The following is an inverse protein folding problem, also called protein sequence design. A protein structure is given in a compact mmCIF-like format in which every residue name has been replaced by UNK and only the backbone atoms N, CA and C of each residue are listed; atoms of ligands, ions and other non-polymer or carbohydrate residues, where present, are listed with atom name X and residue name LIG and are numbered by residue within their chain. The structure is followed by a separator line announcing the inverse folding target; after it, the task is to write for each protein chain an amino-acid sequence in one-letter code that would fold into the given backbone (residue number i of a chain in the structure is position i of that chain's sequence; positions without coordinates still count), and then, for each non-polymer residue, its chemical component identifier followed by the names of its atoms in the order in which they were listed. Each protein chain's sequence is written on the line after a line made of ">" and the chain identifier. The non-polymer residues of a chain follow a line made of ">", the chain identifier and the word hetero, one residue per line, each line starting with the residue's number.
data_IF_222229075410
#
_entry.id   IF_222229075410
#
_cell.length_a   1.000
_cell.length_b   1.000
_cell.length_c   1.000
_cell.angle_alpha   90.00
_cell.angle_beta   90.00
_cell.angle_gamma   90.00
#
_symmetry.space_group_name_H-M   'P 1'
#
loop_
_entity.id
_entity.type
_entity.pdbx_description
1 polymer ?
#
# COMPACT_ATOMS: atom_id res chain seq x y z
N UNK A 1 21.12 8.33 17.35
CA UNK A 1 22.29 7.85 16.69
C UNK A 1 21.97 7.48 14.70
N UNK A 2 21.20 8.09 14.02
CA UNK A 2 20.91 7.61 12.39
C UNK A 2 22.01 7.89 11.46
N UNK A 3 22.51 6.91 11.21
CA UNK A 3 23.25 6.86 9.78
C UNK A 3 22.40 6.58 8.73
N UNK A 4 21.84 8.39 7.80
CA UNK A 4 21.42 8.63 6.73
C UNK A 4 22.55 8.36 5.92
N UNK A 5 22.90 7.14 5.62
CA UNK A 5 23.62 6.57 3.87
C UNK A 5 22.68 6.87 2.97
N UNK A 6 22.61 8.40 2.68
CA UNK A 6 22.10 8.56 1.34
C UNK A 6 23.27 7.86 0.24
N UNK A 7 22.77 6.89 -0.58
CA UNK A 7 23.74 6.61 -2.10
C UNK A 7 24.00 5.65 -1.62
N UNK A 8 23.62 4.64 -2.61
CA UNK A 8 23.84 3.42 -3.52
C UNK A 8 22.21 2.97 -3.75
N UNK A 9 21.66 3.21 -5.42
CA UNK A 9 20.62 2.64 -6.23
C UNK A 9 20.32 1.49 -5.10
N UNK A 10 19.59 1.26 -3.98
CA UNK A 10 19.45 0.00 -3.24
C UNK A 10 17.71 -0.03 -3.44
N UNK A 11 17.67 -1.44 -3.77
CA UNK A 11 15.95 -2.40 -4.03
C UNK A 11 14.85 -1.12 -2.44
N UNK A 12 14.22 -0.77 -2.72
CA UNK A 12 12.90 0.11 -2.01
C UNK A 12 12.64 -0.60 -1.18
N UNK A 13 13.25 -1.46 0.00
CA UNK A 13 12.93 -2.35 0.89
C UNK A 13 11.60 -1.82 1.83
N UNK A 14 11.91 -0.26 2.11
CA UNK A 14 11.33 0.64 2.98
C UNK A 14 9.61 0.68 2.68
N UNK A 15 9.80 1.21 1.19
CA UNK A 15 8.39 1.57 0.32
C UNK A 15 7.67 0.05 0.49
N UNK A 16 8.34 -1.10 -0.18
CA UNK A 16 7.35 -2.42 -0.69
C UNK A 16 6.67 -3.01 0.69
N UNK A 17 7.83 -2.44 1.65
CA UNK A 17 7.17 -2.78 3.31
C UNK A 17 6.44 -2.27 3.73
N UNK A 18 5.99 -0.86 3.33
CA UNK A 18 4.87 0.28 4.15
C UNK A 18 3.56 -0.25 2.73
N UNK A 19 3.96 -0.90 1.91
CA UNK A 19 3.01 -0.79 0.87
C UNK A 19 1.71 -2.35 1.43
N UNK A 20 3.14 -3.47 1.74
CA UNK A 20 2.51 -4.43 2.56
C UNK A 20 1.54 -4.44 3.64
N UNK A 21 2.32 -3.94 4.63
CA UNK A 21 1.84 -3.21 5.79
C UNK A 21 0.55 -2.68 5.90
N UNK A 22 0.17 -1.53 4.71
CA UNK A 22 -0.93 -0.92 4.84
C UNK A 22 -2.16 -1.69 4.24
N UNK A 23 -1.45 -2.59 3.15
CA UNK A 23 -2.09 -3.25 2.32
C UNK A 23 -3.21 -4.89 3.67
N UNK A 24 -2.24 -4.45 4.53
CA UNK A 24 -2.81 -5.70 5.95
C UNK A 24 -3.90 -5.19 6.25
N UNK A 25 -3.54 -3.40 6.65
CA UNK A 25 -4.00 -2.75 7.68
C UNK A 25 -5.58 -2.62 7.06
N UNK A 26 -5.77 -2.37 5.15
CA UNK A 26 -6.83 -1.73 4.84
C UNK A 26 -7.80 -3.27 4.90
N UNK A 27 -7.23 -4.84 4.66
CA UNK A 27 -8.03 -5.87 4.86
C UNK A 27 -8.43 -5.88 6.37
N UNK A 28 -7.64 -5.48 7.39
CA UNK A 28 -8.42 -6.06 8.67
C UNK A 28 -8.88 -4.71 8.86
N UNK A 29 -9.22 -3.76 8.26
CA UNK A 29 -10.06 -2.62 8.50
C UNK A 29 -11.63 -2.86 7.63
N UNK A 30 -11.77 -4.01 7.10
CA UNK A 30 -13.22 -4.79 6.28
C UNK A 30 -12.97 -3.70 4.73
N UNK A 31 -11.91 -3.34 4.52
CA UNK A 31 -12.04 -2.51 2.99
C UNK A 31 -12.37 -4.16 1.94
N UNK A 32 -12.17 -4.71 1.96
CA UNK A 32 -13.03 -5.57 1.40
C UNK A 32 -14.40 -5.60 0.59
N UNK A 33 -14.97 -5.21 1.92
CA UNK A 33 -16.41 -5.23 2.14
C UNK A 33 -16.86 -3.72 1.82
N UNK A 34 -15.91 -2.74 2.42
CA UNK A 34 -16.57 -1.63 2.32
C UNK A 34 -15.74 -0.45 1.21
N UNK A 35 -15.03 -0.83 0.81
CA UNK A 35 -14.00 0.16 0.06
C UNK A 35 -12.90 -1.22 -1.08
N UNK A 36 -13.55 -1.71 -1.56
CA UNK A 36 -13.55 -2.75 -2.55
C UNK A 36 -12.50 -2.41 -3.87
N UNK A 37 -13.03 -1.52 -4.50
CA UNK A 37 -12.37 -0.50 -5.33
C UNK A 37 -11.28 0.33 -5.35
N UNK A 38 -10.92 0.76 -3.87
CA UNK A 38 -9.52 1.42 -3.67
C UNK A 38 -8.62 0.39 -3.05
N UNK A 39 -9.27 -0.81 -2.87
CA UNK A 39 -8.28 -2.16 -2.05
C UNK A 39 -8.35 -2.40 -3.44
N UNK A 40 -8.48 -3.34 -4.43
CA UNK A 40 -7.81 -3.28 -6.08
C UNK A 40 -7.22 -2.69 -6.69
N UNK A 41 -7.36 -1.10 -6.56
CA UNK A 41 -6.08 -0.53 -6.97
C UNK A 41 -5.29 -0.49 -6.35
N UNK A 42 -4.98 -1.09 -4.50
CA UNK A 42 -3.57 -0.81 -4.40
C UNK A 42 -3.50 -2.04 -4.04
N UNK A 43 -3.91 -3.08 -4.24
CA UNK A 43 -3.25 -3.87 -4.82
C UNK A 43 -2.62 -4.69 -6.23
N UNK A 44 -3.61 -3.79 -7.17
CA UNK A 44 -2.44 -3.93 -8.49
C UNK A 44 -1.18 -2.89 -8.73
N UNK A 45 -1.49 -1.79 -8.03
CA UNK A 45 0.21 -0.94 -7.56
C UNK A 45 0.97 -2.19 -7.35
N UNK A 46 1.14 -2.99 -6.01
CA UNK A 46 1.83 -3.77 -5.65
C UNK A 46 2.38 -4.41 -6.21
N UNK A 47 1.37 -5.31 -7.18
CA UNK A 47 1.84 -6.37 -7.83
C UNK A 47 2.85 -5.87 -8.91
N UNK A 48 2.45 -4.05 -9.83
CA UNK A 48 3.11 -3.47 -10.24
C UNK A 48 4.67 -3.25 -9.41
N UNK A 49 4.63 -3.38 -8.44
CA UNK A 49 6.09 -2.74 -8.07
C UNK A 49 6.77 -3.95 -7.82
N UNK A 50 6.08 -5.06 -7.59
CA UNK A 50 6.77 -6.45 -7.36
C UNK A 50 7.49 -6.81 -8.74
N UNK A 51 6.96 -6.50 -10.02
CA UNK A 51 7.26 -6.63 -11.20
C UNK A 51 8.51 -6.01 -11.77
N UNK A 52 8.26 -4.71 -10.81
CA UNK A 52 9.45 -3.49 -11.74
C UNK A 52 10.67 -4.25 -10.84
N UNK A 53 10.25 -4.32 -9.28
CA UNK A 53 11.19 -4.86 -8.12
C UNK A 53 12.27 -6.29 -9.21
N UNK A 54 11.74 -7.13 -9.68
CA UNK A 54 12.03 -7.56 -10.07
C UNK A 54 12.88 -7.90 -11.73
N UNK A 55 12.48 -6.92 -12.20
CA UNK A 55 13.08 -6.55 -13.49
C UNK A 55 14.31 -5.55 -13.09
N UNK A 56 14.66 -5.41 -11.91
CA UNK A 56 15.47 -4.40 -11.07
C UNK A 56 15.52 -2.88 -11.74
N UNK A 57 14.38 -2.78 -11.83
CA UNK A 57 13.67 -0.97 -12.06
C UNK A 57 13.32 -0.80 -10.54
N UNK A 58 14.04 -0.52 -9.98
CA UNK A 58 13.83 -0.15 -8.70
C UNK A 58 13.02 1.40 -8.66
N UNK A 59 13.74 2.48 -9.34
CA UNK A 59 12.67 3.86 -9.10
C UNK A 59 11.15 3.77 -9.47
N UNK A 60 10.58 2.57 -10.92
CA UNK A 60 9.22 2.46 -11.00
C UNK A 60 9.03 1.17 -9.72
N UNK A 61 9.74 0.37 -9.23
CA UNK A 61 9.30 -0.14 -7.99
C UNK A 61 8.74 0.76 -6.66
N UNK A 62 10.24 1.21 -6.73
CA UNK A 62 9.52 2.42 -5.39
C UNK A 62 8.19 3.16 -5.78
N UNK A 63 8.07 3.87 -6.72
CA UNK A 63 6.70 4.52 -7.02
C UNK A 63 5.52 4.09 -7.08
N UNK A 64 5.43 2.87 -7.38
CA UNK A 64 4.64 1.56 -7.57
C UNK A 64 3.88 1.40 -5.83
N UNK A 65 5.12 1.29 -5.43
CA UNK A 65 4.78 0.97 -3.83
C UNK A 65 4.02 2.07 -2.74
N UNK A 66 4.86 3.02 -3.44
CA UNK A 66 4.71 4.40 -2.88
C UNK A 66 2.82 4.67 -3.30
N UNK A 67 2.43 4.56 -3.82
CA UNK A 67 1.02 4.50 -4.80
C UNK A 67 -0.01 3.23 -3.85
N UNK A 68 0.75 2.21 -3.64
CA UNK A 68 0.44 0.71 -3.47
C UNK A 68 -0.10 1.24 -1.75
N UNK A 69 0.64 2.23 -1.27
CA UNK A 69 0.57 2.40 0.42
C UNK A 69 -0.36 3.54 -0.02
N UNK A 70 -0.72 4.56 -0.64
CA UNK A 70 -1.58 5.58 -0.19
C UNK A 70 -2.84 4.84 -0.78
N UNK A 71 -2.99 4.38 -1.74
CA UNK A 71 -4.72 3.56 -1.85
C UNK A 71 -4.52 2.35 -0.86
N UNK A 72 -4.00 1.80 -0.44
CA UNK A 72 -4.27 1.06 0.89
C UNK A 72 -4.57 1.79 2.18
N UNK A 73 -3.82 3.05 2.11
CA UNK A 73 -4.52 3.78 3.30
C UNK A 73 -5.64 4.49 3.32
N UNK A 74 -5.89 5.05 1.97
CA UNK A 74 -7.24 5.31 1.70
C UNK A 74 -8.14 4.44 1.67
N UNK A 75 -8.08 3.15 1.09
CA UNK A 75 -8.92 1.80 1.03
C UNK A 75 -9.42 1.74 2.61
N UNK A 76 -8.17 1.40 3.44
CA UNK A 76 -8.64 1.54 5.10
C UNK A 76 -9.48 2.68 5.83
N UNK A 77 -9.29 4.23 5.25
CA UNK A 77 -10.14 4.95 5.66
C UNK A 77 -11.60 4.79 5.48
N UNK A 78 -11.82 4.87 4.56
CA UNK A 78 -13.12 4.64 3.66
C UNK A 78 -13.97 3.60 4.10
N UNK A 79 -13.10 2.26 4.56
CA UNK A 79 -13.58 1.07 5.03
C UNK A 79 -14.20 1.87 6.55
N UNK A 80 -13.08 2.30 7.54
CA UNK A 80 -13.83 2.56 8.78
C UNK A 80 -14.84 3.37 8.84
N UNK A 81 -14.85 4.35 7.69
CA UNK A 81 -16.12 5.38 7.74
C UNK A 81 -17.51 4.82 7.18
N UNK A 82 -17.27 3.75 6.26
CA UNK A 82 -18.45 3.03 5.94
C UNK A 82 -19.09 2.28 7.12
N UNK A 83 -18.02 1.85 7.68
CA UNK A 83 -18.61 0.82 9.05
C UNK A 83 -19.21 1.11 9.63
N UNK A 84 -18.59 3.17 10.20
CA UNK A 84 -19.02 3.34 11.62
C UNK A 84 -20.82 4.21 11.23
N UNK A 85 -21.09 3.99 10.05
CA UNK A 85 -22.43 4.53 9.15
C UNK A 85 -23.16 3.47 9.17
N UNK A 86 -23.02 2.19 9.61
CA UNK A 86 -23.82 1.07 9.39
C UNK A 86 -24.65 1.44 10.95
N UNK A 87 -25.99 1.71 10.83
CA UNK A 87 -26.96 1.72 11.61
C UNK A 87 -26.39 0.20 12.78
N UNK A 88 -26.17 0.55 14.03
CA UNK A 88 -26.17 -0.65 15.01
C UNK A 88 -27.69 -0.61 15.74
N UNK A 89 -28.49 -1.95 14.62
CA UNK A 89 -29.69 -1.89 14.98
C UNK A 89 -29.70 -2.69 16.39
#
# INVERSE_FOLDING_TARGET
>A
MALLLAGCAMAPVQEMSDARQALLAAEEAGAQEYAGDTLANARAYLGRAEQALSAHDYERAREQAELASAAAREARELALERMQQRPRE
#
